data_IF_145434419926
#
_entry.id   IF_145434419926
#
_cell.length_a   1.000
_cell.length_b   1.000
_cell.length_c   1.000
_cell.angle_alpha   90.00
_cell.angle_beta   90.00
_cell.angle_gamma   90.00
#
_symmetry.space_group_name_H-M   'P 1'
#
loop_
_entity.id
_entity.type
_entity.pdbx_description
1 polymer ?
#
# COMPACT_ATOMS: atom_id res chain seq x y z
N UNK A 1 26.81 -33.98 -11.48
CA UNK A 1 25.78 -34.00 -11.83
C UNK A 1 24.16 -33.44 -10.85
N UNK A 2 24.00 -32.13 -11.13
CA UNK A 2 23.04 -31.33 -10.29
C UNK A 2 21.37 -32.03 -10.71
N UNK A 3 20.99 -32.37 -9.71
CA UNK A 3 19.63 -32.78 -9.88
C UNK A 3 18.56 -31.79 -9.50
N UNK A 4 18.49 -31.31 -11.06
CA UNK A 4 17.15 -30.25 -11.39
C UNK A 4 16.19 -30.73 -10.82
N UNK A 5 15.36 -30.27 -10.07
CA UNK A 5 14.28 -30.04 -8.74
C UNK A 5 12.86 -29.76 -10.35
N UNK A 6 12.44 -30.28 -10.63
CA UNK A 6 11.33 -29.93 -11.52
C UNK A 6 10.51 -30.05 -11.08
N UNK A 7 9.79 -28.36 -10.77
CA UNK A 7 9.06 -27.65 -10.25
C UNK A 7 7.78 -28.30 -11.22
N UNK A 8 6.66 -29.25 -10.34
CA UNK A 8 5.65 -29.74 -11.11
C UNK A 8 5.27 -27.96 -11.39
N UNK A 9 4.16 -28.48 -12.81
CA UNK A 9 3.24 -27.12 -13.38
C UNK A 9 2.19 -26.71 -12.68
N UNK A 10 2.40 -25.67 -11.93
CA UNK A 10 1.07 -25.05 -11.11
C UNK A 10 -0.21 -25.24 -12.20
N UNK A 11 -0.97 -25.91 -11.89
CA UNK A 11 -2.58 -26.28 -12.59
C UNK A 11 -3.17 -24.50 -12.76
N UNK A 12 -3.45 -24.53 -13.64
CA UNK A 12 -4.03 -23.60 -14.87
C UNK A 12 -5.22 -23.04 -13.57
N UNK A 13 -5.08 -21.97 -13.17
CA UNK A 13 -6.32 -20.73 -12.57
C UNK A 13 -7.35 -21.64 -13.21
N UNK A 14 -8.53 -21.76 -12.35
CA UNK A 14 -10.01 -21.63 -12.44
C UNK A 14 -10.42 -20.95 -13.27
N UNK A 15 -11.28 -20.98 -14.74
CA UNK A 15 -11.70 -19.78 -15.19
C UNK A 15 -12.50 -18.69 -13.91
N UNK A 16 -12.13 -17.42 -14.30
CA UNK A 16 -12.82 -16.70 -13.22
C UNK A 16 -14.17 -16.87 -12.97
N UNK A 17 -14.69 -17.14 -12.28
CA UNK A 17 -16.08 -17.49 -11.38
C UNK A 17 -16.68 -16.54 -11.95
N UNK A 18 -17.91 -16.61 -12.83
CA UNK A 18 -19.01 -15.43 -13.51
C UNK A 18 -19.23 -14.35 -12.44
N UNK A 19 -18.66 -13.16 -12.38
CA UNK A 19 -18.55 -12.15 -11.32
C UNK A 19 -19.98 -11.54 -11.38
N UNK A 20 -20.67 -11.27 -10.58
CA UNK A 20 -22.35 -10.75 -10.07
C UNK A 20 -22.23 -9.66 -10.83
N UNK A 21 -23.55 -9.29 -11.55
CA UNK A 21 -23.16 -8.60 -12.18
C UNK A 21 -23.82 -7.34 -12.18
N UNK A 22 -24.64 -7.82 -10.77
CA UNK A 22 -25.58 -6.57 -9.75
C UNK A 22 -24.83 -5.06 -9.66
N UNK A 23 -25.75 -4.35 -9.15
CA UNK A 23 -24.96 -3.49 -8.59
C UNK A 23 -24.45 -3.40 -7.27
N UNK A 24 -23.12 -3.60 -7.02
CA UNK A 24 -22.63 -3.75 -5.51
C UNK A 24 -23.09 -2.81 -4.21
N UNK A 25 -23.99 -1.91 -4.36
CA UNK A 25 -25.16 -1.62 -3.71
C UNK A 25 -26.03 -2.00 -2.88
N UNK A 26 -26.45 -3.42 -4.13
CA UNK A 26 -27.56 -3.66 -3.79
C UNK A 26 -27.68 -5.07 -3.19
N UNK A 27 -26.36 -5.59 -3.19
CA UNK A 27 -25.67 -6.44 -2.11
C UNK A 27 -25.42 -6.21 -0.39
N UNK A 28 -26.06 -7.55 0.14
CA UNK A 28 -25.97 -7.09 1.08
C UNK A 28 -24.35 -7.80 1.55
N UNK A 29 -24.06 -7.56 2.79
CA UNK A 29 -22.95 -8.23 3.34
C UNK A 29 -22.48 -9.37 3.30
N UNK A 30 -23.59 -10.44 3.64
CA UNK A 30 -23.31 -11.62 3.34
C UNK A 30 -23.42 -12.30 1.81
N UNK A 31 -24.12 -11.76 0.91
CA UNK A 31 -23.95 -11.72 -0.68
C UNK A 31 -22.96 -11.31 -1.35
N UNK A 32 -22.25 -10.52 -0.37
CA UNK A 32 -21.00 -10.04 -0.93
C UNK A 32 -19.45 -10.45 -0.55
N UNK A 33 -19.42 -11.24 0.41
CA UNK A 33 -18.47 -12.24 0.97
C UNK A 33 -17.65 -13.12 -0.31
N UNK A 34 -18.19 -13.33 -1.68
CA UNK A 34 -17.51 -13.80 -2.43
C UNK A 34 -17.28 -12.88 -3.81
N UNK A 35 -17.62 -11.70 -3.50
CA UNK A 35 -17.11 -10.45 -4.34
C UNK A 35 -15.22 -10.69 -4.72
N UNK A 36 -14.51 -10.53 -3.48
CA UNK A 36 -13.19 -11.36 -3.49
C UNK A 36 -12.53 -12.11 -3.92
N UNK A 37 -13.81 -13.29 -4.56
CA UNK A 37 -13.53 -14.45 -5.01
C UNK A 37 -12.30 -14.45 -6.13
N UNK A 38 -10.92 -15.24 -6.25
CA UNK A 38 -9.63 -15.18 -7.24
C UNK A 38 -9.14 -13.42 -6.97
N UNK A 39 -9.53 -12.63 -6.19
CA UNK A 39 -9.45 -11.33 -6.30
C UNK A 39 -7.91 -10.94 -4.99
N UNK A 40 -6.60 -10.63 -5.24
CA UNK A 40 -5.92 -10.12 -4.81
C UNK A 40 -4.89 -9.14 -4.75
N UNK A 41 -6.23 -7.48 -5.95
CA UNK A 41 -5.58 -6.51 -5.92
C UNK A 41 -5.59 -5.49 -4.20
N UNK A 42 -6.61 -5.61 -3.81
CA UNK A 42 -6.27 -5.00 -2.49
C UNK A 42 -4.89 -5.22 -1.78
N UNK A 43 -4.51 -6.38 -1.57
CA UNK A 43 -3.09 -6.85 -1.48
C UNK A 43 -1.81 -6.68 -2.03
N UNK A 44 -1.97 -5.70 -3.31
CA UNK A 44 -1.22 -5.84 -4.27
C UNK A 44 -0.65 -4.16 -3.81
N UNK A 45 -0.94 -3.31 -3.43
CA UNK A 45 -0.51 -1.86 -2.79
C UNK A 45 -1.42 -1.30 -1.37
N UNK A 46 -0.94 -0.14 -1.29
CA UNK A 46 -1.49 0.56 0.03
C UNK A 46 -1.82 1.85 -1.01
N UNK A 47 -2.93 2.36 -0.43
CA UNK A 47 -3.71 3.82 -0.41
C UNK A 47 -3.58 4.77 0.77
N UNK A 48 -3.26 5.68 0.47
CA UNK A 48 -3.00 6.50 1.90
C UNK A 48 -3.12 8.44 1.53
N UNK A 49 -4.08 8.70 1.83
CA UNK A 49 -4.37 9.90 2.38
C UNK A 49 -3.55 10.90 2.68
N UNK A 50 -3.25 11.88 1.80
CA UNK A 50 -1.96 12.99 2.28
C UNK A 50 -2.24 14.29 1.87
N UNK A 51 -1.66 15.05 3.11
CA UNK A 51 -2.01 16.47 2.80
C UNK A 51 -1.55 16.90 0.90
N UNK A 52 -2.62 18.02 0.42
CA UNK A 52 -2.21 18.72 -0.71
C UNK A 52 -1.32 19.55 -0.22
N UNK A 53 -0.06 19.43 -0.93
CA UNK A 53 0.77 20.66 -1.43
C UNK A 53 0.59 21.73 -1.40
N UNK A 54 1.15 22.39 -0.56
CA UNK A 54 0.97 24.38 -0.60
C UNK A 54 2.11 24.73 -0.23
N UNK A 55 3.03 24.70 -0.78
CA UNK A 55 4.38 24.98 -0.86
C UNK A 55 5.05 24.68 -2.10
N UNK A 56 5.98 25.51 -2.39
CA UNK A 56 6.87 25.54 -3.91
C UNK A 56 7.58 23.86 -3.65
N UNK A 57 8.46 23.86 -2.23
CA UNK A 57 9.38 23.00 -1.48
C UNK A 57 7.99 21.60 -1.54
N UNK A 58 6.79 21.81 -1.37
CA UNK A 58 6.12 20.20 -1.10
C UNK A 58 6.36 19.53 -2.28
N UNK A 59 5.49 20.50 -3.32
CA UNK A 59 5.60 20.05 -4.83
C UNK A 59 6.92 19.48 -5.18
N UNK A 60 8.17 20.40 -5.16
CA UNK A 60 9.06 19.51 -5.36
C UNK A 60 9.73 18.15 -4.61
N UNK A 61 8.91 17.94 -3.42
CA UNK A 61 9.55 16.83 -2.70
C UNK A 61 8.42 15.43 -3.14
N UNK A 62 7.05 16.12 -4.05
CA UNK A 62 6.38 15.14 -4.13
C UNK A 62 6.74 14.53 -5.67
N UNK A 63 7.50 15.85 -6.21
CA UNK A 63 7.85 15.10 -7.75
C UNK A 63 9.29 14.55 -7.50
N UNK A 64 10.07 14.32 -6.65
CA UNK A 64 10.99 13.72 -6.20
C UNK A 64 10.43 11.95 -5.88
N UNK A 65 9.67 11.83 -5.20
CA UNK A 65 8.79 11.04 -4.74
C UNK A 65 8.44 10.01 -5.71
N UNK A 66 8.14 10.49 -7.14
CA UNK A 66 7.93 10.40 -8.14
C UNK A 66 8.56 9.59 -9.32
N UNK A 67 10.27 9.91 -8.69
CA UNK A 67 11.04 9.35 -9.31
C UNK A 67 10.75 8.04 -8.95
N UNK A 68 10.58 7.58 -7.96
CA UNK A 68 11.01 5.87 -7.46
C UNK A 68 9.78 4.94 -7.93
N UNK A 69 10.28 4.04 -8.66
CA UNK A 69 9.29 3.23 -8.95
C UNK A 69 7.95 2.65 -7.46
N UNK A 70 7.04 2.28 -8.67
CA UNK A 70 5.74 1.77 -7.23
C UNK A 70 5.19 2.89 -6.62
N UNK A 71 5.96 4.31 -6.63
CA UNK A 71 5.10 5.29 -5.98
C UNK A 71 3.85 6.03 -7.15
N UNK A 72 2.85 6.24 -6.84
CA UNK A 72 1.97 6.63 -7.44
C UNK A 72 0.89 8.03 -6.97
N UNK A 73 0.71 8.94 -7.06
CA UNK A 73 -0.37 9.94 -6.28
C UNK A 73 -1.62 10.34 -7.64
N UNK A 74 -2.60 10.05 -6.34
CA UNK A 74 -3.70 10.55 -7.05
C UNK A 74 -4.85 11.56 -6.57
N UNK A 75 -5.54 12.66 -6.94
CA UNK A 75 -6.26 13.43 -6.22
C UNK A 75 -7.64 13.18 -7.04
N UNK A 76 -8.54 13.03 -5.49
CA UNK A 76 -9.87 12.52 -5.71
C UNK A 76 -10.79 13.83 -5.65
N UNK A 77 -12.05 14.11 -6.30
CA UNK A 77 -13.05 15.26 -5.56
C UNK A 77 -13.19 15.21 -4.06
N UNK A 78 -13.58 16.69 -3.20
CA UNK A 78 -13.16 17.75 -3.98
C UNK A 78 -11.73 17.67 -4.16
N UNK A 79 -10.70 17.81 -3.36
CA UNK A 79 -9.53 18.01 -2.97
C UNK A 79 -9.01 17.07 -2.13
N UNK A 80 -8.72 15.78 -1.68
CA UNK A 80 -8.40 15.00 -1.57
C UNK A 80 -7.16 14.06 -2.21
N UNK A 81 -5.82 14.01 -2.01
CA UNK A 81 -4.21 13.81 -2.26
C UNK A 81 -4.30 12.05 -1.81
N UNK A 82 -3.95 11.58 -2.45
CA UNK A 82 -3.59 10.19 -1.76
C UNK A 82 -2.06 9.43 -2.66
N UNK A 83 -1.25 9.22 -1.47
CA UNK A 83 0.10 8.81 -2.24
C UNK A 83 -0.87 7.07 -2.34
N UNK A 84 -0.27 6.38 -3.54
CA UNK A 84 -0.44 4.82 -3.98
C UNK A 84 0.95 4.16 -3.96
N UNK A 85 1.04 3.31 -3.27
CA UNK A 85 2.60 2.23 -3.25
C UNK A 85 1.93 0.68 -3.54
N UNK A 86 3.01 0.86 -4.87
CA UNK A 86 2.61 -0.88 -4.89
C UNK A 86 3.12 -1.38 -3.86
N UNK A 87 3.08 -2.64 -3.74
CA UNK A 87 3.47 -3.43 -2.62
C UNK A 87 2.58 -4.52 -2.19
N UNK A 88 3.25 -6.31 -2.70
CA UNK A 88 2.72 -6.87 -2.63
C UNK A 88 2.70 -7.55 -0.77
N UNK A 89 1.15 -7.90 -0.16
CA UNK A 89 1.30 -7.73 1.47
C UNK A 89 1.87 -9.29 1.48
N UNK A 90 2.90 -9.19 2.66
CA UNK A 90 4.08 -10.24 3.31
C UNK A 90 2.69 -11.40 3.75
N UNK A 91 1.44 -11.15 3.97
CA UNK A 91 0.45 -12.56 4.22
C UNK A 91 0.03 -12.42 2.80
N UNK A 92 -0.22 -12.37 2.44
CA UNK A 92 -0.92 -12.67 0.81
C UNK A 92 -0.20 -14.33 0.49
N UNK A 93 -0.54 -15.25 0.18
CA UNK A 93 0.30 -16.82 -0.28
C UNK A 93 0.36 -16.74 -1.35
N UNK A 94 1.04 -17.92 -2.03
CA UNK A 94 1.03 -18.24 -3.03
C UNK A 94 -0.92 -19.05 -3.81
N UNK A 95 -1.10 -18.99 -2.82
CA UNK A 95 -3.38 -19.51 -3.71
C UNK A 95 -3.67 -17.92 -3.72
N UNK A 96 -3.32 -17.26 -3.53
CA UNK A 96 -4.06 -16.01 -3.54
C UNK A 96 -5.20 -16.05 -2.15
N UNK A 97 -4.46 -16.10 -0.94
CA UNK A 97 -5.54 -16.31 0.39
C UNK A 97 -4.22 -15.18 1.54
N UNK A 98 -5.21 -14.62 2.63
CA UNK A 98 -4.60 -14.43 3.70
C UNK A 98 -4.14 -15.57 4.84
N UNK A 99 -2.67 -15.60 4.78
CA UNK A 99 -2.40 -16.13 6.25
C UNK A 99 -2.97 -16.14 7.15
N UNK A 100 -2.87 -14.72 7.56
CA UNK A 100 -3.49 -14.20 9.07
C UNK A 100 -5.52 -13.72 8.71
N UNK A 101 -5.80 -14.65 8.13
CA UNK A 101 -7.66 -14.66 8.43
C UNK A 101 -8.09 -15.18 9.85
N UNK A 102 -9.09 -14.21 9.77
CA UNK A 102 -9.72 -13.87 11.51
C UNK A 102 -8.65 -12.97 12.37
N UNK A 103 -7.34 -12.55 12.10
CA UNK A 103 -6.80 -12.01 12.91
C UNK A 103 -5.90 -10.87 11.88
N UNK A 104 -6.30 -10.05 11.05
CA UNK A 104 -6.38 -8.83 10.80
C UNK A 104 -6.11 -7.96 11.28
N UNK A 105 -5.83 -6.59 10.59
CA UNK A 105 -5.76 -5.71 11.19
C UNK A 105 -7.22 -4.79 11.21
N UNK A 106 -7.73 -3.87 11.84
CA UNK A 106 -8.90 -3.16 11.55
C UNK A 106 -9.06 -3.06 10.47
N UNK A 107 -8.97 -2.33 9.78
CA UNK A 107 -8.82 -1.53 8.17
C UNK A 107 -9.37 -2.54 7.62
N UNK A 108 -8.13 -3.67 7.26
CA UNK A 108 -9.08 -4.98 6.47
C UNK A 108 -10.00 -6.41 6.90
N UNK A 109 -10.82 -5.57 8.07
CA UNK A 109 -11.73 -6.28 8.72
C UNK A 109 -12.67 -5.61 8.23
N UNK A 110 -12.57 -4.57 8.20
CA UNK A 110 -13.58 -3.45 7.91
C UNK A 110 -13.87 -2.97 6.60
N UNK A 111 -12.92 -3.54 5.84
CA UNK A 111 -13.17 -2.97 4.32
C UNK A 111 -14.41 -3.60 3.73
N UNK A 112 -15.34 -3.00 2.97
CA UNK A 112 -15.77 -3.57 1.96
C UNK A 112 -16.31 -3.61 0.89
N UNK A 113 -16.38 -4.95 0.23
CA UNK A 113 -15.53 -5.45 -0.97
C UNK A 113 -16.59 -4.52 -2.09
N UNK A 114 -17.64 -4.11 -1.61
CA UNK A 114 -18.61 -3.08 -2.52
C UNK A 114 -18.46 -1.76 -3.31
N UNK A 115 -17.30 -1.46 -2.04
CA UNK A 115 -16.72 0.29 -2.73
C UNK A 115 -15.02 -0.21 -3.37
N UNK A 116 -15.13 -1.38 -3.32
CA UNK A 116 -13.62 -1.79 -4.43
C UNK A 116 -13.86 -1.12 -5.53
N UNK A 117 -12.54 -0.97 -6.08
CA UNK A 117 -12.50 0.20 -7.58
C UNK A 117 -12.78 -1.19 -8.54
N UNK A 118 -13.02 -2.38 -8.35
CA UNK A 118 -13.00 -3.12 -9.54
C UNK A 118 -15.05 -3.22 -9.61
N UNK A 119 -15.44 -3.16 -8.62
CA UNK A 119 -17.16 -2.68 -8.88
C UNK A 119 -17.56 -1.26 -8.84
N UNK A 120 -17.23 -0.31 -8.13
CA UNK A 120 -17.58 1.23 -8.42
C UNK A 120 -16.16 1.14 -8.97
N UNK A 121 -16.12 1.88 -10.21
CA UNK A 121 -14.85 2.61 -10.43
C UNK A 121 -14.66 4.31 -10.12
N UNK A 122 -12.99 4.45 -10.05
CA UNK A 122 -12.62 5.46 -9.52
C UNK A 122 -13.21 7.00 -9.82
N UNK A 123 -14.42 7.12 -10.12
CA UNK A 123 -15.18 7.80 -10.90
C UNK A 123 -14.92 9.52 -10.02
N UNK A 124 -14.71 9.68 -9.06
CA UNK A 124 -14.29 10.61 -8.50
C UNK A 124 -12.64 11.09 -8.55
N UNK A 125 -12.05 9.93 -9.03
CA UNK A 125 -10.31 10.81 -9.62
C UNK A 125 -10.25 11.84 -10.49
N UNK A 126 -10.04 13.01 -10.13
CA UNK A 126 -9.74 14.16 -11.04
C UNK A 126 -8.91 13.83 -11.99
N UNK A 127 -7.19 13.19 -11.45
CA UNK A 127 -5.77 13.01 -11.62
C UNK A 127 -4.81 11.75 -11.09
N UNK A 128 -4.58 11.62 -11.94
CA UNK A 128 -3.60 10.54 -11.26
C UNK A 128 -2.36 10.77 -12.21
N UNK A 129 -1.12 10.71 -11.12
CA UNK A 129 0.65 10.82 -11.22
C UNK A 129 1.04 9.83 -11.18
N UNK A 130 1.54 8.78 -12.20
CA UNK A 130 2.35 7.34 -12.18
C UNK A 130 3.87 8.04 -12.46
N UNK A 131 4.31 9.25 -13.00
CA UNK A 131 5.23 9.96 -13.21
C UNK A 131 5.19 11.12 -12.64
N UNK A 132 6.69 12.28 -12.47
CA UNK A 132 7.04 13.21 -12.20
C UNK A 132 6.71 13.79 -12.74
N UNK A 133 6.89 13.76 -14.03
CA UNK A 133 6.02 14.71 -15.17
C UNK A 133 4.49 14.47 -15.77
N UNK A 134 3.87 13.70 -15.17
CA UNK A 134 2.16 14.01 -15.16
C UNK A 134 1.60 14.96 -13.79
N UNK A 135 2.28 15.11 -13.06
CA UNK A 135 2.15 16.23 -11.88
C UNK A 135 2.70 17.34 -12.41
N UNK A 136 3.88 17.68 -13.18
CA UNK A 136 4.49 18.96 -13.42
C UNK A 136 3.28 19.59 -14.91
N UNK A 137 3.03 18.62 -15.74
CA UNK A 137 2.18 19.00 -16.78
C UNK A 137 0.77 18.99 -16.14
N UNK A 138 0.26 18.24 -15.24
CA UNK A 138 -1.21 18.67 -14.61
C UNK A 138 -0.68 20.27 -13.57
N UNK A 139 0.10 20.35 -12.85
CA UNK A 139 0.22 21.81 -12.36
C UNK A 139 0.64 23.16 -14.06
N UNK A 140 1.32 23.07 -14.55
CA UNK A 140 1.50 23.37 -15.33
C UNK A 140 -0.07 24.07 -16.22
N UNK A 141 -1.09 23.12 -16.38
CA UNK A 141 -2.29 23.50 -16.80
C UNK A 141 -3.36 23.74 -15.56
N UNK A 142 -3.63 23.41 -14.84
CA UNK A 142 -3.99 23.19 -13.56
C UNK A 142 -4.13 24.29 -12.64
N UNK A 143 -2.71 24.61 -12.41
CA UNK A 143 -2.04 25.13 -10.99
C UNK A 143 -1.00 26.01 -11.34
N UNK A 144 -1.27 26.95 -12.43
CA UNK A 144 -0.44 27.83 -13.29
C UNK A 144 0.48 28.55 -11.85
N UNK A 145 -0.11 29.30 -11.14
CA UNK A 145 0.11 30.09 -9.94
C UNK A 145 1.22 29.26 -8.68
N UNK A 146 0.89 27.99 -8.87
CA UNK A 146 1.87 26.99 -7.84
C UNK A 146 2.92 26.51 -8.94
N UNK A 147 3.25 26.37 -10.35
CA UNK A 147 4.04 26.07 -11.38
C UNK A 147 5.16 27.23 -11.01
N UNK A 148 4.53 28.52 -11.48
CA UNK A 148 5.75 29.11 -11.44
C UNK A 148 6.25 29.71 -10.13
N UNK A 149 5.66 29.00 -8.48
CA UNK A 149 6.33 29.49 -7.05
C UNK A 149 7.67 27.98 -7.59
N UNK A 150 7.00 27.02 -7.94
CA UNK A 150 7.95 25.97 -8.42
C UNK A 150 8.84 26.30 -9.24
N UNK A 151 9.06 26.57 -10.22
CA UNK A 151 9.99 27.25 -11.51
C UNK A 151 10.82 28.29 -10.37
N UNK A 152 9.99 29.15 -9.79
CA UNK A 152 11.24 30.52 -8.69
C UNK A 152 12.02 29.57 -7.95
N UNK A 153 11.30 28.61 -7.19
CA UNK A 153 12.32 28.09 -5.87
C UNK A 153 12.92 27.54 -6.66
N UNK A 154 12.81 26.26 -7.84
CA UNK A 154 14.38 25.45 -7.98
C UNK A 154 15.45 26.60 -8.83
N UNK A 155 14.85 27.45 -9.29
CA UNK A 155 16.14 28.37 -9.72
C UNK A 155 17.17 28.93 -8.43
N UNK A 156 16.20 29.84 -7.82
CA UNK A 156 15.96 30.36 -6.58
C UNK A 156 16.79 29.44 -5.47
N UNK A 157 16.90 28.08 -4.92
CA UNK A 157 17.46 27.16 -3.89
C UNK A 157 18.22 27.18 -4.10
N UNK A 158 19.74 27.31 -3.30
CA UNK A 158 20.37 26.93 -3.17
C UNK A 158 21.63 26.02 -4.00
N UNK A 159 21.85 25.15 -4.79
CA UNK A 159 22.66 24.41 -5.43
C UNK A 159 23.64 23.90 -4.30
N UNK A 160 23.42 22.72 -3.59
CA UNK A 160 24.81 22.33 -3.15
C UNK A 160 26.07 22.04 -4.08
N UNK A 161 26.99 22.22 -3.65
CA UNK A 161 28.05 22.29 -4.80
C UNK A 161 27.95 20.86 -5.37
N UNK A 162 27.91 20.75 -6.46
CA UNK A 162 27.10 19.51 -7.24
C UNK A 162 28.33 18.47 -6.82
N UNK A 163 27.25 17.61 -6.58
CA UNK A 163 27.82 16.05 -6.02
C UNK A 163 28.82 15.79 -6.97
N UNK A 164 28.70 15.81 -8.36
CA UNK A 164 30.27 16.21 -8.67
C UNK A 164 31.60 16.59 -8.66
N UNK A 165 31.49 17.47 -8.26
CA UNK A 165 32.75 18.32 -7.13
C UNK A 165 33.24 17.37 -6.15
N UNK A 166 32.50 17.51 -5.10
CA UNK A 166 32.24 16.98 -4.28
C UNK A 166 33.01 15.29 -4.54
N UNK A 167 32.29 14.59 -5.25
CA UNK A 167 32.81 13.03 -5.83
C UNK A 167 34.20 13.43 -6.28
N UNK A 168 34.93 14.00 -7.65
CA UNK A 168 35.79 14.47 -7.91
C UNK A 168 37.14 14.35 -6.86
N UNK A 169 36.88 14.67 -5.75
CA UNK A 169 37.72 14.46 -4.62
C UNK A 169 37.85 13.41 -4.01
N UNK A 170 37.23 12.05 -4.77
CA UNK A 170 37.13 10.79 -3.57
C UNK A 170 37.83 9.70 -4.85
N UNK A 171 38.46 8.87 -4.50
CA UNK A 171 38.38 7.59 -4.99
C UNK A 171 37.71 7.16 -5.61
N UNK A 172 37.69 6.37 -6.81
CA UNK A 172 36.19 5.68 -7.35
C UNK A 172 36.22 4.59 -6.55
N UNK A 173 34.81 4.74 -6.01
CA UNK A 173 34.36 3.18 -4.98
C UNK A 173 33.51 2.26 -5.96
N UNK A 174 33.50 0.78 -5.60
CA UNK A 174 32.47 0.13 -6.54
C UNK A 174 31.22 0.69 -6.59
N UNK A 175 30.28 0.91 -7.34
CA UNK A 175 28.81 0.54 -7.56
C UNK A 175 28.44 -0.16 -7.34
N UNK A 176 27.01 -0.05 -6.49
CA UNK A 176 26.14 -1.02 -5.95
C UNK A 176 25.21 -1.29 -7.01
N UNK A 177 24.67 -2.41 -7.58
CA UNK A 177 24.00 -2.60 -9.08
C UNK A 177 22.55 -2.20 -7.85
N UNK A 178 21.73 -1.85 -9.06
CA UNK A 178 20.55 -1.49 -8.31
C UNK A 178 19.48 -3.05 -8.29
N UNK A 179 19.79 -3.77 -9.45
CA UNK A 179 19.26 -5.44 -8.76
C UNK A 179 19.33 -5.43 -7.79
N UNK A 180 20.73 -5.34 -7.07
CA UNK A 180 21.12 -5.54 -5.62
C UNK A 180 19.71 -4.77 -4.66
N UNK A 181 19.42 -3.67 -5.01
CA UNK A 181 18.51 -3.06 -4.21
C UNK A 181 16.92 -3.68 -4.45
N UNK A 182 16.81 -4.32 -5.21
CA UNK A 182 15.39 -4.82 -5.40
C UNK A 182 14.65 -5.37 -4.46
N UNK A 183 13.94 -4.54 -3.96
CA UNK A 183 13.22 -5.36 -2.90
C UNK A 183 12.33 -6.27 -3.00
N UNK A 184 13.36 -7.81 -2.24
CA UNK A 184 12.94 -8.87 -2.48
C UNK A 184 10.93 -9.15 -2.39
N UNK A 185 10.39 -9.27 -3.47
CA UNK A 185 9.29 -9.80 -3.53
C UNK A 185 9.06 -11.35 -3.51
N UNK A 186 10.18 -11.45 -2.80
CA UNK A 186 10.05 -13.44 -2.61
C UNK A 186 9.61 -12.99 -1.13
N UNK A 187 8.69 -13.45 -0.87
CA UNK A 187 8.14 -13.84 0.81
C UNK A 187 9.03 -14.80 1.45
N UNK A 188 9.61 -14.44 2.17
CA UNK A 188 10.83 -15.36 2.90
C UNK A 188 9.77 -16.46 3.44
N UNK A 189 10.30 -17.93 2.96
CA UNK A 189 9.69 -18.79 3.20
C UNK A 189 9.48 -19.35 4.41
N UNK A 190 8.49 -19.06 5.33
CA UNK A 190 8.56 -19.48 6.39
C UNK A 190 8.78 -20.54 6.61
N UNK A 191 10.11 -21.00 7.60
CA UNK A 191 10.28 -22.06 8.18
C UNK A 191 9.65 -22.87 8.21
N UNK A 192 9.10 -24.61 7.66
CA UNK A 192 8.06 -25.22 8.25
C UNK A 192 8.02 -25.11 9.78
N UNK A 193 6.65 -25.30 10.14
CA UNK A 193 6.75 -24.70 11.65
C UNK A 193 7.39 -26.00 12.76
N UNK A 194 8.03 -24.82 13.97
CA UNK A 194 8.78 -25.66 14.95
C UNK A 194 7.17 -26.48 15.43
N UNK A 195 7.05 -27.66 15.83
CA UNK A 195 6.34 -28.63 16.58
C UNK A 195 5.98 -28.06 17.59
N UNK A 196 4.19 -27.70 18.38
CA UNK A 196 3.57 -27.27 19.25
C UNK A 196 4.47 -27.21 20.66
N UNK A 197 4.73 -26.13 20.54
CA UNK A 197 4.25 -26.44 22.60
C UNK A 197 3.24 -26.55 23.42
N UNK A 198 3.47 -27.17 24.00
CA UNK A 198 2.16 -28.02 24.51
C UNK A 198 1.55 -26.92 25.42
N UNK A 199 0.02 -26.90 25.29
CA UNK A 199 -0.22 -25.76 26.35
C UNK A 199 0.12 -26.08 27.95
N UNK A 200 0.33 -24.55 28.28
CA UNK A 200 0.40 -24.61 29.76
C UNK A 200 -1.01 -24.69 29.89
N UNK A 201 -1.53 -24.78 31.23
CA UNK A 201 -2.73 -25.53 31.28
C UNK A 201 -3.24 -24.33 32.36
N UNK A 202 -4.67 -23.76 32.09
CA UNK A 202 -5.07 -22.76 32.15
C UNK A 202 -5.68 -23.06 33.75
N UNK A 203 -5.24 -21.71 34.65
CA UNK A 203 -5.41 -21.14 36.04
C UNK A 203 -6.73 -20.95 35.89
N UNK A 204 -7.92 -21.59 36.95
CA UNK A 204 -8.83 -21.42 36.69
C UNK A 204 -9.20 -20.10 37.13
N UNK A 205 -10.47 -19.26 37.19
CA UNK A 205 -10.53 -18.09 38.28
C UNK A 205 -11.43 -18.15 39.38
N UNK A 206 -10.96 -17.33 40.07
CA UNK A 206 -11.46 -17.68 41.50
C UNK A 206 -12.23 -16.38 41.32
N UNK A 207 -13.40 -16.38 41.54
CA UNK A 207 -14.46 -15.36 41.98
C UNK A 207 -14.02 -14.81 43.33
N UNK A 208 -14.10 -13.37 43.43
CA UNK A 208 -14.36 -12.85 44.50
C UNK A 208 -15.14 -11.59 43.96
N UNK A 209 -16.50 -11.83 44.43
CA UNK A 209 -17.28 -10.41 45.08
C UNK A 209 -16.85 -9.84 46.02
N UNK A 210 -17.48 -8.49 45.60
CA UNK A 210 -17.15 -7.88 46.89
C UNK A 210 -18.03 -6.66 46.56
N UNK A 211 -19.46 -6.72 47.43
CA UNK A 211 -20.33 -5.67 47.76
C UNK A 211 -20.30 -4.24 47.71
N UNK A 212 -21.33 -3.71 46.48
CA UNK A 212 -22.18 -2.37 46.57
C UNK A 212 -22.14 -1.79 48.08
N UNK A 213 -21.71 -0.81 48.24
CA UNK A 213 -21.55 -0.08 49.78
C UNK A 213 -22.12 1.38 48.78
N UNK A 214 -23.14 2.12 49.04
CA UNK A 214 -23.48 3.36 48.57
C UNK A 214 -22.40 4.89 49.18
N UNK A 215 -22.55 5.95 49.00
CA UNK A 215 -22.31 7.18 49.57
C UNK A 215 -23.38 8.30 49.06
N UNK A 216 -24.53 8.93 49.93
CA UNK A 216 -25.22 9.95 49.61
C UNK A 216 -24.09 11.14 50.17
N UNK A 217 -24.70 12.37 49.49
CA UNK A 217 -24.45 13.48 50.05
C UNK A 217 -22.98 14.38 49.78
N UNK A 218 -23.58 15.49 48.97
CA UNK A 218 -22.80 16.68 48.72
C UNK A 218 -23.33 17.13 47.74
#
# INVERSE_FOLDING_TARGET
>A
MSRRVSAAPIPPSAAPAAEDARDARALSPAENADLCAGCVRCCTYVSIEIDPPRSAWEYDQWIWVLHHRGLQIYLERPERWFLHVEGVCRQLNAAGRCDIHGRHPVLCRDYDPRTCERRYPLSDIRAWFREAADLEAWMQRERPAHWRRLVAWRRDAPQAPPVADALAARAPAGFVPVESLAVSAAGARRPAGRPGREALPRRSAASTRRASAGRRAG
#
